data_IF_197687950964
#
_entry.id   IF_197687950964
#
_cell.length_a   1.000
_cell.length_b   1.000
_cell.length_c   1.000
_cell.angle_alpha   90.00
_cell.angle_beta   90.00
_cell.angle_gamma   90.00
#
_symmetry.space_group_name_H-M   'P 1'
#
loop_
_entity.id
_entity.type
_entity.pdbx_description
1 polymer ?
#
# COMPACT_ATOMS: atom_id res chain seq x y z
N UNK A 1 -13.16 25.24 17.89
CA UNK A 1 -11.80 24.55 17.88
C UNK A 1 -11.65 23.74 17.16
N UNK A 2 -10.31 24.39 16.15
CA UNK A 2 -9.91 23.42 14.95
C UNK A 2 -9.71 22.19 15.14
N UNK A 3 -10.11 21.05 15.04
CA UNK A 3 -9.76 19.55 14.76
C UNK A 3 -8.56 19.43 13.39
N UNK A 4 -7.60 20.21 13.17
CA UNK A 4 -6.50 20.33 12.26
C UNK A 4 -5.76 19.27 12.67
N UNK A 5 -5.80 18.10 12.37
CA UNK A 5 -4.69 17.24 11.66
C UNK A 5 -5.05 16.03 10.80
N UNK A 6 -5.44 16.81 9.69
CA UNK A 6 -5.41 15.55 8.62
C UNK A 6 -4.09 15.41 8.23
N UNK A 7 -4.03 13.96 7.77
CA UNK A 7 -2.98 13.43 7.23
C UNK A 7 -1.64 14.35 6.49
N UNK A 8 -0.93 15.46 6.41
CA UNK A 8 -0.34 16.19 5.34
C UNK A 8 -0.20 15.25 3.93
N UNK A 9 0.03 14.01 4.18
CA UNK A 9 0.71 13.00 2.66
C UNK A 9 -1.14 12.79 2.32
N UNK A 10 -1.75 13.04 2.98
CA UNK A 10 -2.88 12.74 2.15
C UNK A 10 -3.30 14.37 1.63
N UNK A 11 -3.15 15.24 2.56
CA UNK A 11 -3.65 16.27 1.67
C UNK A 11 -2.90 16.68 0.57
N UNK A 12 -1.54 16.69 0.78
CA UNK A 12 -0.16 17.01 -0.44
C UNK A 12 -1.05 15.78 -1.43
N UNK A 13 -1.50 14.29 -1.55
CA UNK A 13 -1.81 13.75 -2.45
C UNK A 13 -3.17 14.21 -3.36
N UNK A 14 -4.04 14.90 -2.51
CA UNK A 14 -5.60 15.22 -2.76
C UNK A 14 -4.97 16.46 -4.10
N UNK A 15 -4.53 17.54 -3.06
CA UNK A 15 -4.16 18.78 -4.10
C UNK A 15 -3.26 18.49 -5.32
N UNK A 16 -2.46 17.48 -5.32
CA UNK A 16 -1.72 16.79 -6.69
C UNK A 16 -2.76 16.01 -7.88
N UNK A 17 -3.51 15.20 -7.26
CA UNK A 17 -4.84 14.79 -7.86
C UNK A 17 -4.97 15.57 -8.65
N UNK A 18 -5.58 16.62 -7.53
CA UNK A 18 -6.92 17.51 -8.29
C UNK A 18 -6.11 18.31 -9.69
N UNK A 19 -5.19 18.85 -9.22
CA UNK A 19 -4.01 19.46 -10.91
C UNK A 19 -3.53 17.81 -11.79
N UNK A 20 -3.71 17.22 -11.61
CA UNK A 20 -3.09 15.96 -12.47
C UNK A 20 -4.06 14.52 -12.72
N UNK A 21 -5.48 14.99 -12.46
CA UNK A 21 -6.56 13.80 -12.44
C UNK A 21 -5.94 12.66 -13.52
N UNK A 22 -5.89 13.28 -14.66
CA UNK A 22 -5.96 12.18 -16.21
C UNK A 22 -4.66 11.93 -16.69
N UNK A 23 -3.00 12.74 -16.18
CA UNK A 23 -1.80 12.55 -16.39
C UNK A 23 -1.68 11.07 -15.50
N UNK A 24 -0.37 10.78 -16.55
CA UNK A 24 0.29 9.02 -16.17
C UNK A 24 0.73 10.06 -14.68
N UNK A 25 1.34 8.98 -13.94
CA UNK A 25 1.54 9.26 -12.44
C UNK A 25 2.80 8.32 -12.37
N UNK A 26 2.79 6.70 -13.20
CA UNK A 26 3.59 5.37 -12.78
C UNK A 26 3.85 5.23 -14.24
N UNK A 27 4.55 5.13 -14.80
CA UNK A 27 4.81 4.10 -16.29
C UNK A 27 5.35 2.95 -16.25
N UNK A 28 5.49 2.15 -16.83
CA UNK A 28 6.33 0.95 -17.25
C UNK A 28 7.41 1.13 -17.66
N UNK A 29 8.21 0.02 -17.82
CA UNK A 29 8.96 0.00 -18.82
C UNK A 29 9.71 0.06 -19.97
N UNK A 30 8.29 0.51 -20.71
CA UNK A 30 7.80 0.51 -22.39
C UNK A 30 7.75 2.15 -22.45
N UNK A 31 7.68 2.98 -21.11
CA UNK A 31 7.42 4.01 -21.35
C UNK A 31 5.28 4.47 -21.34
N UNK A 32 4.61 3.27 -21.31
CA UNK A 32 3.25 3.16 -21.30
C UNK A 32 2.71 3.68 -19.74
N UNK A 33 1.84 4.07 -20.03
CA UNK A 33 0.99 4.96 -18.70
C UNK A 33 0.39 3.15 -17.63
N UNK A 34 1.08 2.73 -16.79
CA UNK A 34 1.06 2.16 -15.97
C UNK A 34 -0.06 2.77 -14.97
N UNK A 35 0.10 3.66 -14.28
CA UNK A 35 -1.51 4.07 -13.17
C UNK A 35 -1.47 5.90 -13.58
N UNK A 36 -2.45 6.45 -13.71
CA UNK A 36 -3.24 7.87 -13.87
C UNK A 36 -3.10 7.54 -12.26
N UNK A 37 -2.91 9.71 -11.94
CA UNK A 37 -3.33 10.06 -10.59
C UNK A 37 -4.58 9.77 -10.08
N UNK A 38 -5.58 9.81 -10.98
CA UNK A 38 -6.76 9.05 -10.65
C UNK A 38 -6.92 7.79 -10.20
N UNK A 39 -6.03 6.78 -11.22
CA UNK A 39 -5.86 5.63 -11.31
C UNK A 39 -6.03 5.05 -9.98
N UNK A 40 -4.77 5.64 -9.20
CA UNK A 40 -3.84 4.99 -8.07
C UNK A 40 -5.14 5.53 -6.88
N UNK A 41 -6.02 7.10 -7.21
CA UNK A 41 -6.81 6.87 -6.25
C UNK A 41 -8.13 5.82 -6.13
N UNK A 42 -8.56 5.60 -7.36
CA UNK A 42 -9.73 4.38 -7.56
C UNK A 42 -9.14 2.97 -6.62
N UNK A 43 -7.95 2.75 -6.86
CA UNK A 43 -7.44 1.59 -5.94
C UNK A 43 -7.03 1.56 -4.85
N UNK A 44 -6.74 3.01 -4.37
CA UNK A 44 -6.59 3.39 -2.92
C UNK A 44 -8.03 3.19 -2.56
N UNK A 45 -8.82 3.76 -3.12
CA UNK A 45 -10.07 3.30 -2.08
C UNK A 45 -10.85 2.21 -1.98
N UNK A 46 -10.94 1.22 -3.12
CA UNK A 46 -11.40 -0.02 -2.88
C UNK A 46 -9.85 -0.84 -1.92
N UNK A 47 -8.96 -0.54 -1.84
CA UNK A 47 -7.93 -1.18 -0.85
C UNK A 47 -8.03 -0.80 0.40
N UNK A 48 -8.64 0.01 0.70
CA UNK A 48 -8.97 0.50 1.86
C UNK A 48 -10.52 0.40 2.50
N UNK A 49 -11.36 0.12 1.31
CA UNK A 49 -12.58 -0.98 1.45
C UNK A 49 -12.00 -2.49 2.49
N UNK A 50 -10.90 -3.19 1.41
CA UNK A 50 -10.25 -4.36 1.65
C UNK A 50 -9.77 -4.72 3.08
N UNK A 51 -9.18 -3.17 3.77
CA UNK A 51 -8.41 -3.12 4.58
C UNK A 51 -9.12 -3.18 6.19
N UNK A 52 -10.81 -2.88 5.86
CA UNK A 52 -11.45 -2.19 6.53
C UNK A 52 -11.67 -3.07 7.98
N UNK A 53 -11.05 -4.24 8.29
CA UNK A 53 -10.65 -5.11 9.10
C UNK A 53 -9.87 -4.93 10.03
N UNK A 54 -8.71 -4.26 9.58
CA UNK A 54 -7.48 -3.75 10.54
C UNK A 54 -7.96 -2.49 11.30
N UNK A 55 -7.96 -2.59 12.53
CA UNK A 55 -7.64 -1.50 13.60
C UNK A 55 -6.64 -0.65 13.01
N UNK A 56 -6.99 1.09 13.50
CA UNK A 56 -6.13 2.45 13.45
C UNK A 56 -4.83 1.40 14.58
N UNK A 57 -3.84 2.60 13.84
CA UNK A 57 -2.97 2.18 14.63
C UNK A 57 -1.91 0.71 14.63
N UNK A 58 -2.11 0.00 13.84
CA UNK A 58 -2.05 -1.70 13.34
C UNK A 58 -1.00 -1.64 12.48
N UNK A 59 0.67 -2.04 12.44
CA UNK A 59 1.38 -2.15 11.82
C UNK A 59 0.68 -3.63 10.37
N UNK A 60 1.03 -2.82 9.50
CA UNK A 60 0.49 -3.91 8.29
C UNK A 60 1.85 -4.01 7.19
N UNK A 61 2.42 -5.06 6.91
CA UNK A 61 3.71 -4.69 5.77
C UNK A 61 2.99 -5.08 4.59
N UNK A 62 3.68 -4.20 3.95
CA UNK A 62 3.52 -4.10 2.05
C UNK A 62 4.44 -5.03 1.61
N UNK A 63 4.03 -6.10 0.86
CA UNK A 63 4.75 -6.91 -0.03
C UNK A 63 4.56 -6.97 -0.96
N UNK A 64 4.85 -6.25 -2.13
CA UNK A 64 4.49 -6.04 -2.99
C UNK A 64 5.13 -5.90 -4.60
N UNK A 65 6.41 -5.60 -3.76
CA UNK A 65 7.76 -5.08 -4.82
C UNK A 65 7.50 -3.73 -5.50
N UNK A 66 7.57 -3.44 -6.50
CA UNK A 66 7.97 -2.48 -7.41
C UNK A 66 6.01 -2.27 -8.10
N UNK A 67 5.58 -2.63 -7.94
CA UNK A 67 4.41 -3.26 -8.48
C UNK A 67 3.24 -1.25 -8.42
N UNK A 68 2.89 -1.35 -9.74
CA UNK A 68 2.16 0.03 -9.66
C UNK A 68 1.42 0.61 -9.02
N UNK A 69 1.11 -0.46 -8.26
CA UNK A 69 -0.34 -0.42 -6.98
C UNK A 69 0.46 -0.17 -5.76
N UNK A 70 1.32 0.07 -5.67
CA UNK A 70 2.21 0.41 -4.30
C UNK A 70 1.67 1.42 -3.77
N UNK A 71 1.55 2.41 -4.66
CA UNK A 71 0.86 3.95 -4.14
C UNK A 71 0.06 3.79 -3.59
N UNK A 72 -0.91 3.14 -4.43
CA UNK A 72 -2.52 3.12 -3.90
C UNK A 72 -2.87 2.40 -2.38
N UNK A 73 -1.89 1.44 -2.57
CA UNK A 73 -2.24 0.37 -0.94
C UNK A 73 -1.58 1.28 0.25
N UNK A 74 -0.18 2.20 -0.18
CA UNK A 74 0.42 2.97 1.16
C UNK A 74 -0.76 3.97 1.26
N UNK A 75 -1.56 4.64 -0.04
CA UNK A 75 -2.41 5.67 0.60
C UNK A 75 -3.72 4.93 1.10
N UNK A 76 -4.21 4.01 0.68
CA UNK A 76 -5.50 2.72 1.66
C UNK A 76 -4.79 3.05 3.11
N UNK A 77 -3.88 2.62 3.74
CA UNK A 77 -3.28 2.36 4.88
C UNK A 77 -3.07 3.91 5.18
N UNK A 78 -2.79 4.91 5.22
CA UNK A 78 -2.76 6.12 5.57
C UNK A 78 -4.63 6.40 5.81
N UNK A 79 -5.23 6.31 4.94
CA UNK A 79 -7.12 6.64 5.39
C UNK A 79 -7.29 5.88 6.41
N UNK A 80 -6.90 4.54 6.67
CA UNK A 80 -7.38 3.76 7.94
C UNK A 80 -6.14 3.71 8.38
N UNK A 81 -5.46 5.07 8.71
CA UNK A 81 -4.34 5.61 10.11
C UNK A 81 -3.73 3.80 10.59
N UNK A 82 -3.21 3.21 9.34
CA UNK A 82 -2.42 1.94 9.57
C UNK A 82 -1.32 2.51 9.55
N UNK A 83 -0.17 1.95 9.94
CA UNK A 83 1.67 1.70 9.67
C UNK A 83 2.09 0.84 8.75
N UNK A 84 2.44 1.36 7.58
CA UNK A 84 3.46 0.71 6.60
C UNK A 84 4.49 0.64 7.06
N UNK A 85 4.50 -1.10 7.09
CA UNK A 85 6.17 -1.68 6.72
C UNK A 85 6.49 -2.24 5.32
N UNK A 86 6.92 -1.29 4.32
CA UNK A 86 7.41 -1.55 3.35
C UNK A 86 8.37 -2.85 3.17
N UNK A 87 8.67 -4.05 3.04
CA UNK A 87 9.32 -5.45 2.87
C UNK A 87 9.18 -5.69 1.48
N UNK A 88 10.40 -6.12 0.75
CA UNK A 88 10.76 -6.47 -0.46
C UNK A 88 10.43 -7.72 -0.20
N UNK A 89 9.84 -8.44 -1.55
CA UNK A 89 9.57 -9.97 -1.66
C UNK A 89 10.80 -10.74 -1.57
N UNK A 90 11.83 -10.39 -2.03
CA UNK A 90 13.07 -10.87 -1.81
C UNK A 90 13.96 -11.16 -0.84
N UNK A 91 13.55 -10.51 0.41
CA UNK A 91 13.93 -10.40 1.84
C UNK A 91 14.28 -12.23 2.43
N UNK A 92 15.47 -12.28 3.04
CA UNK A 92 15.17 -13.74 3.19
C UNK A 92 14.26 -14.06 4.77
N UNK A 93 13.69 -15.39 4.73
CA UNK A 93 12.68 -15.60 5.70
C UNK A 93 12.86 -15.20 7.10
N UNK A 94 14.05 -15.56 7.26
CA UNK A 94 14.17 -15.41 8.50
C UNK A 94 14.55 -13.68 9.18
N UNK A 95 14.90 -12.49 7.79
CA UNK A 95 15.16 -11.32 8.24
C UNK A 95 13.81 -11.07 7.87
N UNK A 96 12.43 -11.45 7.27
CA UNK A 96 11.32 -11.55 7.86
C UNK A 96 10.44 -11.53 8.69
N UNK A 97 10.78 -12.56 9.41
CA UNK A 97 10.01 -13.10 10.60
C UNK A 97 10.77 -12.19 11.75
N UNK A 98 12.00 -12.02 11.26
CA UNK A 98 12.47 -10.87 12.35
C UNK A 98 11.74 -9.60 12.68
N UNK A 99 11.46 -9.01 10.79
CA UNK A 99 10.66 -7.51 10.55
C UNK A 99 8.96 -7.52 11.37
N UNK A 100 8.91 -9.26 11.06
CA UNK A 100 7.32 -8.62 11.47
C UNK A 100 6.99 -8.91 12.63
N UNK A 101 8.17 -9.56 13.68
CA UNK A 101 8.06 -9.65 15.33
C UNK A 101 8.52 -8.49 15.65
N UNK A 102 9.61 -7.60 15.59
CA UNK A 102 10.08 -6.22 15.92
C UNK A 102 9.10 -5.70 15.78
N UNK A 103 8.26 -5.66 14.53
CA UNK A 103 7.26 -4.15 13.97
C UNK A 103 5.85 -4.88 14.61
N UNK A 104 5.76 -5.73 14.72
CA UNK A 104 4.28 -6.29 15.29
C UNK A 104 3.30 -6.23 14.49
N UNK A 105 3.83 -6.88 13.13
CA UNK A 105 2.79 -7.11 11.88
C UNK A 105 1.45 -7.38 12.77
N UNK A 106 0.06 -7.29 12.40
CA UNK A 106 -0.64 -8.22 12.40
C UNK A 106 -1.15 -8.39 11.25
N UNK A 107 -0.75 -7.92 9.94
CA UNK A 107 -1.25 -8.45 8.44
C UNK A 107 0.08 -7.68 7.72
N UNK A 108 0.19 -9.40 6.60
CA UNK A 108 0.88 -8.60 5.70
C UNK A 108 0.13 -8.65 4.63
N UNK A 109 0.36 -8.17 3.37
CA UNK A 109 -0.24 -7.46 2.29
C UNK A 109 0.28 -7.90 0.88
N UNK A 110 -0.11 -8.90 0.74
CA UNK A 110 0.81 -9.03 -1.05
C UNK A 110 -0.35 -8.49 -2.32
N UNK A 111 0.22 -8.13 -3.47
CA UNK A 111 -0.62 -7.52 -4.32
C UNK A 111 -0.43 -8.20 -5.83
N UNK A 112 -1.81 -8.08 -6.09
CA UNK A 112 -2.49 -8.80 -7.36
C UNK A 112 -3.52 -7.86 -7.38
N UNK A 113 -4.74 -8.45 -8.07
CA UNK A 113 -6.41 -7.99 -8.26
C UNK A 113 -6.90 -7.60 -6.80
N UNK A 114 -6.36 -8.08 -5.79
CA UNK A 114 -6.94 -8.32 -4.51
C UNK A 114 -6.38 -8.44 -3.28
N UNK A 115 -6.64 -7.68 -2.06
CA UNK A 115 -5.65 -8.09 -1.17
C UNK A 115 -5.48 -9.09 -0.54
N UNK A 116 -4.46 -9.66 -0.29
CA UNK A 116 -4.18 -10.83 0.38
C UNK A 116 -3.68 -10.87 1.62
N UNK A 117 -4.87 -10.46 3.12
CA UNK A 117 -4.49 -10.61 4.15
C UNK A 117 -3.84 -11.89 4.65
N UNK A 118 -2.20 -11.96 4.80
CA UNK A 118 -2.06 -13.11 5.65
C UNK A 118 -1.72 -12.59 7.19
N UNK A 119 -1.70 -13.77 7.34
CA UNK A 119 -1.24 -14.04 8.91
C UNK A 119 0.14 -13.78 8.56
N UNK A 120 0.64 -13.25 9.84
CA UNK A 120 1.85 -12.72 10.10
C UNK A 120 3.12 -14.00 9.95
N UNK A 121 2.32 -15.19 10.17
CA UNK A 121 3.08 -16.44 10.43
C UNK A 121 3.51 -17.09 8.60
N UNK A 122 2.65 -16.84 8.01
CA UNK A 122 2.63 -16.88 6.55
C UNK A 122 3.04 -15.99 5.17
N UNK A 123 4.06 -16.62 4.50
CA UNK A 123 4.82 -15.75 3.57
C UNK A 123 3.85 -15.27 2.39
N UNK A 124 3.86 -14.22 1.81
CA UNK A 124 3.16 -14.14 0.30
C UNK A 124 3.67 -15.17 -0.80
N UNK A 125 2.96 -15.63 -1.28
CA UNK A 125 3.60 -16.54 -2.75
C UNK A 125 4.18 -15.51 -3.51
N UNK A 126 5.15 -15.71 -4.13
CA UNK A 126 5.71 -15.34 -5.01
C UNK A 126 4.99 -15.54 -6.30
N UNK A 127 4.32 -14.03 -6.39
CA UNK A 127 3.56 -13.96 -7.74
C UNK A 127 4.70 -13.54 -8.52
N UNK A 128 5.15 -14.46 -9.93
CA UNK A 128 5.81 -13.55 -11.03
C UNK A 128 4.92 -13.04 -11.96
N UNK A 129 5.20 -12.06 -11.77
CA UNK A 129 4.31 -10.82 -12.55
C UNK A 129 5.04 -10.47 -13.78
N UNK A 130 4.99 -11.34 -14.72
CA UNK A 130 5.99 -10.75 -15.98
C UNK A 130 5.11 -9.62 -16.34
#
# INVERSE_FOLDING_TARGET
MRTALGDPILEAWEETREKNRRRAAILDTEGKTARTFSGIEERAEHFAAELKAIEPGNVVAIQIGNHPDWPSLFLACLRRKLVVLPLEQTIAEEQRKSAFQICNVVAAVSGGRNVQILPPEKAAATTNWG
#
